data_IF_496686699580
#
_entry.id   IF_496686699580
#
_cell.length_a   1.000
_cell.length_b   1.000
_cell.length_c   1.000
_cell.angle_alpha   90.00
_cell.angle_beta   90.00
_cell.angle_gamma   90.00
#
_symmetry.space_group_name_H-M   'P 1'
#
loop_
_entity.id
_entity.type
_entity.pdbx_description
1 polymer ?
2 polymer ?
3 branched ?
4 branched ?
5 branched ?
6 non-polymer ?
7 non-polymer ?
8 water ?
#
loop_
_entity_poly.entity_id
_entity_poly.type
_entity_poly.pdbx_seq_one_letter_code
_entity_poly.pdbx_strand_id
2 'polyribonucleotide' 'CUC' ?
#
# COMPACT_ATOMS: atom_id res chain seq x y z
N UNK A 3 -9.52 -10.79 11.75
CA UNK A 3 -10.40 -9.85 11.00
C UNK A 3 -10.08 -8.34 11.09
N UNK A 4 -9.60 -7.90 12.27
CA UNK A 4 -9.20 -6.54 12.57
C UNK A 4 -7.73 -6.34 12.20
N UNK A 5 -7.47 -5.30 11.38
CA UNK A 5 -6.11 -4.94 10.97
C UNK A 5 -5.42 -4.25 12.15
N UNK A 6 -4.23 -4.68 12.54
CA UNK A 6 -3.51 -3.99 13.62
C UNK A 6 -2.27 -3.36 13.00
N UNK A 7 -2.24 -2.04 12.98
CA UNK A 7 -1.14 -1.30 12.37
C UNK A 7 -0.32 -0.47 13.36
N UNK A 8 0.97 -0.37 13.11
CA UNK A 8 1.85 0.41 13.95
C UNK A 8 2.95 1.13 13.18
N UNK A 9 3.47 2.20 13.77
CA UNK A 9 4.58 2.94 13.21
C UNK A 9 5.85 2.29 13.70
N UNK A 10 6.92 2.44 12.92
CA UNK A 10 8.25 1.97 13.27
C UNK A 10 9.21 3.15 13.21
N UNK A 11 10.27 3.13 14.00
CA UNK A 11 11.22 4.25 13.98
C UNK A 11 11.98 4.43 12.65
N UNK A 12 12.20 5.69 12.26
CA UNK A 12 12.94 6.08 11.07
C UNK A 12 13.33 7.57 11.17
N UNK A 13 14.65 7.84 11.33
CA UNK A 13 15.18 9.22 11.37
C UNK A 13 14.87 9.95 10.07
N UNK A 14 14.79 9.21 8.98
CA UNK A 14 14.50 9.72 7.64
C UNK A 14 13.07 10.17 7.41
N UNK A 15 12.12 9.70 8.26
CA UNK A 15 10.71 10.12 8.14
C UNK A 15 10.34 11.15 9.21
N UNK A 16 9.93 12.34 8.75
CA UNK A 16 9.48 13.45 9.59
C UNK A 16 8.18 13.03 10.30
N UNK A 17 8.06 13.39 11.56
CA UNK A 17 6.89 13.08 12.36
C UNK A 17 7.18 12.12 13.49
N UNK A 18 6.24 11.20 13.74
CA UNK A 18 6.37 10.21 14.80
C UNK A 18 7.57 9.29 14.57
N UNK A 19 7.84 8.88 13.31
CA UNK A 19 8.94 7.99 12.98
C UNK A 19 10.30 8.55 13.43
N UNK A 20 10.53 9.88 13.27
CA UNK A 20 11.77 10.53 13.74
C UNK A 20 11.75 10.63 15.28
N UNK A 21 10.57 10.99 15.84
CA UNK A 21 10.38 11.12 17.28
C UNK A 21 10.71 9.83 18.00
N UNK A 22 10.20 8.69 17.46
CA UNK A 22 10.40 7.34 17.98
C UNK A 22 11.89 6.99 18.02
N UNK A 23 12.61 7.30 16.90
CA UNK A 23 14.05 7.11 16.73
C UNK A 23 14.81 7.86 17.83
N UNK A 24 14.63 9.19 17.91
CA UNK A 24 15.23 10.08 18.92
C UNK A 24 14.98 9.55 20.35
N UNK A 25 13.86 8.85 20.57
CA UNK A 25 13.49 8.36 21.89
C UNK A 25 13.76 6.89 22.15
N UNK A 26 14.32 6.21 21.15
CA UNK A 26 14.63 4.79 21.28
C UNK A 26 13.43 3.88 21.33
N UNK A 27 12.35 4.29 20.67
CA UNK A 27 11.11 3.51 20.54
C UNK A 27 11.20 2.86 19.17
N UNK A 28 10.93 1.54 19.10
CA UNK A 28 11.03 0.83 17.82
C UNK A 28 9.67 0.67 17.19
N UNK A 29 8.61 0.40 17.99
CA UNK A 29 7.24 0.22 17.54
C UNK A 29 6.23 0.98 18.41
N UNK A 30 5.39 1.78 17.77
CA UNK A 30 4.34 2.54 18.42
C UNK A 30 3.04 2.29 17.67
N UNK A 31 2.04 1.72 18.35
CA UNK A 31 0.75 1.35 17.79
C UNK A 31 0.02 2.51 17.10
N UNK A 32 -0.46 2.28 15.86
CA UNK A 32 -1.30 3.28 15.17
C UNK A 32 -2.75 2.99 15.57
N UNK A 33 -3.28 1.81 15.20
CA UNK A 33 -4.64 1.41 15.51
C UNK A 33 -4.96 -0.08 15.36
N UNK A 34 -6.21 -0.46 15.72
CA UNK A 34 -6.79 -1.81 15.59
C UNK A 34 -8.06 -1.57 14.79
N UNK A 35 -8.05 -2.01 13.55
CA UNK A 35 -9.11 -1.68 12.61
C UNK A 35 -10.06 -2.76 12.14
N UNK A 36 -11.30 -2.70 12.66
CA UNK A 36 -12.36 -3.57 12.13
C UNK A 36 -12.83 -3.01 10.77
N UNK A 37 -13.79 -3.70 10.10
CA UNK A 37 -14.26 -3.24 8.78
C UNK A 37 -15.03 -1.94 8.81
N UNK A 38 -15.77 -1.71 9.87
CA UNK A 38 -16.65 -0.55 10.06
C UNK A 38 -15.94 0.70 10.54
N UNK A 39 -16.09 1.82 9.78
CA UNK A 39 -15.53 3.10 10.19
C UNK A 39 -16.64 3.86 10.94
N UNK A 40 -16.35 4.31 12.14
CA UNK A 40 -17.32 5.05 12.95
C UNK A 40 -17.54 6.41 12.35
N UNK A 41 -18.81 6.79 12.17
CA UNK A 41 -19.17 8.09 11.58
C UNK A 41 -20.19 8.69 12.49
N UNK A 42 -19.98 9.95 12.86
CA UNK A 42 -20.89 10.64 13.75
C UNK A 42 -20.37 10.82 15.15
N UNK A 43 -21.31 10.93 16.09
CA UNK A 43 -21.03 11.20 17.49
C UNK A 43 -20.81 9.96 18.34
N UNK A 44 -19.56 9.88 18.87
CA UNK A 44 -19.19 8.79 19.78
C UNK A 44 -20.16 8.53 20.95
N UNK A 45 -20.24 7.27 21.34
CA UNK A 45 -21.03 6.78 22.44
C UNK A 45 -20.52 7.41 23.73
N UNK A 46 -19.18 7.62 23.82
CA UNK A 46 -18.46 8.17 24.98
C UNK A 46 -17.26 8.94 24.49
N UNK A 47 -17.09 10.17 25.00
CA UNK A 47 -15.95 11.00 24.64
C UNK A 47 -14.77 10.50 25.46
N UNK A 48 -13.68 10.06 24.78
CA UNK A 48 -12.48 9.51 25.44
C UNK A 48 -11.72 10.57 26.22
N UNK A 49 -11.32 10.27 27.46
CA UNK A 49 -10.59 11.21 28.30
C UNK A 49 -9.09 10.94 28.22
N UNK A 50 -8.26 12.02 28.33
CA UNK A 50 -6.79 11.86 28.30
C UNK A 50 -6.33 10.83 29.32
N UNK A 51 -6.96 10.82 30.51
CA UNK A 51 -6.65 9.81 31.53
C UNK A 51 -6.89 8.39 30.99
N UNK A 52 -8.01 8.15 30.26
CA UNK A 52 -8.35 6.84 29.69
C UNK A 52 -7.35 6.46 28.60
N UNK A 53 -6.98 7.43 27.74
CA UNK A 53 -6.07 7.18 26.62
C UNK A 53 -4.63 6.94 27.03
N UNK A 54 -4.17 7.60 28.10
CA UNK A 54 -2.80 7.46 28.61
C UNK A 54 -2.55 6.04 29.12
N UNK A 55 -3.62 5.26 29.35
CA UNK A 55 -3.57 3.85 29.80
C UNK A 55 -3.04 2.93 28.70
N UNK A 56 -2.94 3.44 27.44
CA UNK A 56 -2.37 2.68 26.33
C UNK A 56 -0.86 3.00 26.40
N UNK A 57 -0.25 2.42 27.43
CA UNK A 57 1.16 2.60 27.73
C UNK A 57 2.05 2.16 26.61
N UNK A 58 2.86 3.11 26.14
CA UNK A 58 3.80 2.89 25.06
C UNK A 58 3.42 3.46 23.73
N UNK A 59 2.10 3.65 23.52
CA UNK A 59 1.61 4.19 22.27
C UNK A 59 1.88 5.68 22.21
N UNK A 60 2.83 6.10 21.36
CA UNK A 60 3.12 7.50 21.18
C UNK A 60 2.09 8.14 20.23
N UNK A 61 1.65 9.38 20.53
CA UNK A 61 0.73 10.17 19.66
C UNK A 61 1.49 10.56 18.39
N UNK A 62 0.81 10.52 17.25
CA UNK A 62 1.37 10.90 15.96
C UNK A 62 1.46 12.43 15.83
N UNK A 63 0.76 13.21 16.68
CA UNK A 63 0.73 14.65 16.64
C UNK A 63 1.89 15.36 17.38
N UNK A 64 2.56 16.36 16.69
CA UNK A 64 3.65 17.18 17.31
C UNK A 64 3.06 18.11 18.36
N UNK A 65 1.78 18.49 18.19
CA UNK A 65 1.04 19.37 19.08
C UNK A 65 0.92 18.83 20.55
N UNK A 66 1.52 17.65 20.86
CA UNK A 66 1.59 17.02 22.20
C UNK A 66 3.00 16.46 22.39
N UNK A 67 3.94 16.82 21.45
CA UNK A 67 5.33 16.36 21.37
C UNK A 67 5.35 14.83 21.31
N UNK A 68 4.46 14.26 20.45
CA UNK A 68 4.35 12.83 20.21
C UNK A 68 4.16 12.04 21.48
N UNK A 69 3.19 12.49 22.30
CA UNK A 69 2.91 11.81 23.56
C UNK A 69 1.50 11.24 23.55
N UNK A 70 0.54 12.05 23.92
CA UNK A 70 -0.87 11.71 24.03
C UNK A 70 -1.66 13.05 23.95
N UNK A 71 -2.91 13.07 23.42
CA UNK A 71 -3.73 11.94 23.03
C UNK A 71 -4.42 12.07 21.71
N UNK A 72 -4.05 13.05 20.87
CA UNK A 72 -4.73 13.30 19.59
C UNK A 72 -4.99 12.05 18.75
N UNK A 73 -3.91 11.24 18.47
CA UNK A 73 -4.00 10.01 17.68
C UNK A 73 -4.82 8.96 18.40
N UNK A 74 -4.55 8.75 19.72
CA UNK A 74 -5.25 7.79 20.58
C UNK A 74 -6.76 8.08 20.54
N UNK A 75 -7.13 9.38 20.71
CA UNK A 75 -8.52 9.86 20.65
C UNK A 75 -9.08 9.70 19.25
N UNK A 76 -8.25 9.95 18.21
CA UNK A 76 -8.63 9.76 16.82
C UNK A 76 -9.07 8.31 16.60
N UNK A 77 -8.26 7.35 17.07
CA UNK A 77 -8.54 5.91 16.96
C UNK A 77 -9.84 5.53 17.62
N UNK A 78 -10.06 5.99 18.85
CA UNK A 78 -11.30 5.71 19.54
C UNK A 78 -12.47 6.19 18.72
N UNK A 79 -12.39 7.48 18.28
CA UNK A 79 -13.40 8.18 17.52
C UNK A 79 -13.68 7.59 16.18
N UNK A 80 -12.62 7.24 15.40
CA UNK A 80 -12.80 6.73 14.04
C UNK A 80 -13.08 5.22 13.93
N UNK A 81 -12.44 4.41 14.81
CA UNK A 81 -12.57 2.96 14.76
C UNK A 81 -13.01 2.31 16.07
N UNK A 82 -13.10 3.12 17.11
CA UNK A 82 -13.34 2.65 18.46
C UNK A 82 -14.76 2.32 18.82
N UNK A 83 -15.45 3.34 19.31
CA UNK A 83 -16.79 3.34 19.89
C UNK A 83 -17.89 2.58 19.16
N UNK A 84 -17.92 2.60 17.85
CA UNK A 84 -18.99 1.94 17.10
C UNK A 84 -18.81 0.44 16.95
N UNK A 85 -17.61 -0.08 17.25
CA UNK A 85 -17.23 -1.49 17.14
C UNK A 85 -17.06 -2.19 18.49
N UNK A 86 -16.47 -1.49 19.50
CA UNK A 86 -16.26 -2.02 20.86
C UNK A 86 -17.37 -1.62 21.84
N UNK A 87 -18.13 -0.53 21.54
CA UNK A 87 -19.26 -0.01 22.33
C UNK A 87 -18.90 0.66 23.65
N UNK A 88 -17.85 0.16 24.32
CA UNK A 88 -17.37 0.73 25.58
C UNK A 88 -15.88 0.90 25.53
N UNK A 89 -15.35 1.98 26.11
CA UNK A 89 -13.94 2.28 26.06
C UNK A 89 -13.05 1.24 26.76
N UNK A 90 -13.53 0.69 27.89
CA UNK A 90 -12.76 -0.30 28.64
C UNK A 90 -12.16 -1.44 27.78
N UNK A 91 -12.96 -2.27 27.07
CA UNK A 91 -12.37 -3.37 26.28
C UNK A 91 -11.30 -2.89 25.30
N UNK A 92 -11.65 -1.80 24.58
CA UNK A 92 -10.80 -1.16 23.59
C UNK A 92 -9.46 -0.78 24.22
N UNK A 93 -9.50 -0.09 25.39
CA UNK A 93 -8.29 0.34 26.11
C UNK A 93 -7.47 -0.87 26.47
N UNK A 94 -8.12 -1.92 26.97
CA UNK A 94 -7.42 -3.13 27.37
C UNK A 94 -6.76 -3.84 26.19
N UNK A 95 -7.43 -3.85 25.02
CA UNK A 95 -6.88 -4.46 23.81
C UNK A 95 -5.71 -3.64 23.23
N UNK A 96 -5.92 -2.31 23.09
CA UNK A 96 -4.93 -1.38 22.55
C UNK A 96 -3.66 -1.48 23.36
N UNK A 97 -3.84 -1.53 24.69
CA UNK A 97 -2.73 -1.62 25.62
C UNK A 97 -1.93 -2.93 25.51
N UNK A 98 -2.63 -4.11 25.48
CA UNK A 98 -1.96 -5.41 25.41
C UNK A 98 -1.13 -5.48 24.14
N UNK A 99 -1.71 -5.01 23.02
CA UNK A 99 -1.07 -4.95 21.71
C UNK A 99 0.20 -4.11 21.77
N UNK A 100 0.11 -2.85 22.24
CA UNK A 100 1.28 -2.00 22.32
C UNK A 100 2.38 -2.68 23.12
N UNK A 101 2.00 -3.20 24.31
CA UNK A 101 2.87 -3.93 25.20
C UNK A 101 3.59 -5.06 24.47
N UNK A 102 2.87 -5.85 23.63
CA UNK A 102 3.41 -6.95 22.79
C UNK A 102 4.39 -6.38 21.79
N UNK A 103 4.02 -5.29 21.13
CA UNK A 103 4.93 -4.59 20.24
C UNK A 103 6.19 -4.11 21.00
N UNK A 104 6.05 -3.40 22.13
CA UNK A 104 7.15 -2.93 22.99
C UNK A 104 8.08 -4.12 23.39
N UNK A 105 7.46 -5.22 23.82
CA UNK A 105 8.16 -6.41 24.28
C UNK A 105 8.83 -7.22 23.16
N UNK A 106 8.70 -6.75 21.91
CA UNK A 106 9.33 -7.38 20.75
C UNK A 106 8.42 -7.71 19.59
N UNK A 110 4.55 -11.79 13.86
CA UNK A 110 4.24 -11.41 12.47
C UNK A 110 4.09 -9.92 12.18
N UNK A 111 4.99 -9.41 11.34
CA UNK A 111 5.07 -8.01 10.98
C UNK A 111 5.36 -7.87 9.50
N UNK A 112 4.39 -7.30 8.78
CA UNK A 112 4.43 -7.04 7.35
C UNK A 112 4.61 -5.59 7.12
N UNK A 113 5.35 -5.20 6.11
CA UNK A 113 5.52 -3.77 5.79
C UNK A 113 4.22 -3.21 5.20
N UNK A 114 3.93 -1.91 5.45
CA UNK A 114 2.74 -1.22 4.92
C UNK A 114 3.26 -0.09 4.04
N UNK A 115 4.21 0.68 4.58
CA UNK A 115 4.81 1.81 3.89
C UNK A 115 6.32 1.81 4.14
N UNK A 116 7.11 2.07 3.10
CA UNK A 116 8.54 2.15 3.28
C UNK A 116 8.95 3.54 2.88
N UNK A 117 10.18 3.86 3.14
CA UNK A 117 10.92 5.03 2.71
C UNK A 117 12.17 4.37 2.17
N UNK A 118 12.33 4.31 0.84
CA UNK A 118 13.55 3.70 0.28
C UNK A 118 14.73 4.64 0.49
N UNK A 119 15.74 4.18 1.22
CA UNK A 119 16.93 4.96 1.57
C UNK A 119 17.99 4.61 0.51
N UNK A 120 18.41 5.61 -0.33
CA UNK A 120 19.38 5.36 -1.41
C UNK A 120 20.78 5.05 -0.86
N UNK A 121 21.23 5.75 0.23
CA UNK A 121 22.54 5.53 0.90
C UNK A 121 22.70 4.14 1.48
N UNK A 122 21.60 3.46 1.84
CA UNK A 122 21.73 2.11 2.40
C UNK A 122 21.09 1.01 1.54
N UNK A 123 20.54 1.39 0.37
CA UNK A 123 19.84 0.50 -0.56
C UNK A 123 18.77 -0.38 0.18
N UNK A 124 18.05 0.27 1.10
CA UNK A 124 17.07 -0.40 1.94
C UNK A 124 15.69 0.23 1.93
N UNK A 125 14.68 -0.63 2.04
CA UNK A 125 13.30 -0.23 2.21
C UNK A 125 13.09 -0.03 3.73
N UNK A 126 13.19 1.22 4.19
CA UNK A 126 13.03 1.47 5.61
C UNK A 126 11.56 1.50 5.90
N UNK A 127 11.08 0.51 6.67
CA UNK A 127 9.64 0.34 7.02
C UNK A 127 9.20 1.40 8.03
N UNK A 128 8.24 2.24 7.63
CA UNK A 128 7.72 3.33 8.48
C UNK A 128 6.43 2.94 9.16
N UNK A 129 5.63 2.05 8.54
CA UNK A 129 4.40 1.52 9.12
C UNK A 129 4.32 0.01 8.83
N UNK A 130 3.84 -0.80 9.80
CA UNK A 130 3.70 -2.25 9.65
C UNK A 130 2.38 -2.76 10.19
N UNK A 131 2.05 -4.03 9.87
CA UNK A 131 0.83 -4.70 10.34
C UNK A 131 0.96 -6.23 10.55
N UNK A 132 -0.04 -6.82 11.24
CA UNK A 132 -0.12 -8.24 11.56
C UNK A 132 -0.48 -9.16 10.35
N UNK A 133 -0.76 -8.59 9.16
CA UNK A 133 -1.15 -9.35 7.96
C UNK A 133 -0.46 -8.78 6.71
N UNK A 134 -0.24 -9.55 5.60
CA UNK A 134 0.37 -8.93 4.39
C UNK A 134 -0.53 -7.89 3.75
N UNK A 135 0.06 -6.89 3.05
CA UNK A 135 -0.70 -5.78 2.43
C UNK A 135 0.00 -5.18 1.21
N UNK A 136 -0.75 -4.68 0.19
CA UNK A 136 -0.10 -4.03 -0.96
C UNK A 136 0.90 -2.99 -0.47
N UNK A 137 2.18 -3.07 -0.86
CA UNK A 137 3.15 -2.09 -0.34
C UNK A 137 3.03 -0.71 -0.99
N UNK A 138 3.56 0.34 -0.30
CA UNK A 138 3.58 1.76 -0.72
C UNK A 138 4.95 2.40 -0.40
N UNK A 139 5.60 2.91 -1.43
CA UNK A 139 6.92 3.53 -1.29
C UNK A 139 8.05 2.56 -1.01
N UNK A 140 7.84 1.27 -1.37
CA UNK A 140 8.85 0.21 -1.20
C UNK A 140 9.43 -0.12 -2.57
N UNK A 141 10.75 0.02 -2.76
CA UNK A 141 11.38 -0.32 -4.04
C UNK A 141 11.38 -1.85 -4.21
N UNK A 142 10.98 -2.36 -5.41
CA UNK A 142 10.95 -3.81 -5.70
C UNK A 142 12.35 -4.41 -5.60
N UNK A 143 12.42 -5.63 -5.11
CA UNK A 143 13.66 -6.38 -4.98
C UNK A 143 14.71 -5.90 -4.00
N UNK A 144 14.38 -4.90 -3.16
CA UNK A 144 15.30 -4.39 -2.14
C UNK A 144 14.92 -4.93 -0.75
N UNK A 145 15.92 -5.13 0.12
CA UNK A 145 15.69 -5.65 1.47
C UNK A 145 14.96 -4.61 2.35
N UNK A 146 14.25 -5.09 3.38
CA UNK A 146 13.48 -4.27 4.30
C UNK A 146 14.17 -4.12 5.64
N UNK A 147 14.09 -2.93 6.24
CA UNK A 147 14.61 -2.65 7.58
C UNK A 147 13.46 -2.31 8.51
N UNK A 148 13.05 -3.27 9.35
CA UNK A 148 12.00 -3.12 10.35
C UNK A 148 12.67 -2.71 11.65
N UNK A 149 12.75 -1.39 11.90
CA UNK A 149 13.37 -0.81 13.10
C UNK A 149 14.77 -1.42 13.35
N UNK A 150 15.59 -1.41 12.29
CA UNK A 150 16.94 -1.96 12.28
C UNK A 150 17.03 -3.41 11.79
N UNK A 151 16.04 -4.27 12.14
CA UNK A 151 16.05 -5.66 11.69
C UNK A 151 15.93 -5.73 10.15
N UNK A 152 16.94 -6.37 9.47
CA UNK A 152 16.97 -6.56 8.01
C UNK A 152 16.29 -7.86 7.66
N UNK A 153 15.30 -7.79 6.79
CA UNK A 153 14.46 -8.91 6.38
C UNK A 153 14.47 -8.94 4.86
N UNK A 154 14.51 -10.15 4.28
CA UNK A 154 14.53 -10.32 2.84
C UNK A 154 13.20 -9.97 2.21
N UNK A 155 12.12 -10.50 2.79
CA UNK A 155 10.77 -10.23 2.28
C UNK A 155 10.01 -9.05 2.89
N UNK A 156 8.75 -8.76 2.43
CA UNK A 156 7.95 -7.69 3.04
C UNK A 156 7.39 -8.09 4.40
N UNK A 157 7.36 -9.39 4.71
CA UNK A 157 6.95 -9.91 6.02
C UNK A 157 8.07 -10.80 6.55
N UNK A 158 8.24 -10.83 7.87
CA UNK A 158 9.23 -11.66 8.58
C UNK A 158 8.60 -13.10 8.93
N UNK A 159 7.68 -13.57 8.05
CA UNK A 159 6.94 -14.82 8.15
C UNK A 159 6.15 -15.07 6.83
N UNK B 3 -11.05 2.19 -1.14
CA UNK B 3 -10.25 1.30 -0.27
C UNK B 3 -9.30 0.32 -1.07
N UNK B 4 -9.55 0.11 -2.40
CA UNK B 4 -8.74 -0.78 -3.22
C UNK B 4 -7.75 0.01 -4.07
N UNK B 5 -6.43 -0.32 -3.96
CA UNK B 5 -5.38 0.30 -4.81
C UNK B 5 -5.52 -0.29 -6.25
N UNK B 6 -5.62 0.54 -7.27
CA UNK B 6 -5.69 0.02 -8.63
C UNK B 6 -4.41 0.47 -9.29
N UNK B 7 -3.58 -0.48 -9.68
CA UNK B 7 -2.29 -0.19 -10.29
C UNK B 7 -2.18 -0.71 -11.72
N UNK B 8 -1.48 0.04 -12.57
CA UNK B 8 -1.29 -0.38 -13.93
C UNK B 8 0.09 0.01 -14.48
N UNK B 9 0.48 -0.71 -15.50
CA UNK B 9 1.70 -0.49 -16.21
C UNK B 9 1.43 0.50 -17.35
N UNK B 10 2.42 1.33 -17.69
CA UNK B 10 2.31 2.28 -18.81
C UNK B 10 3.43 1.99 -19.83
N UNK B 11 3.20 2.26 -21.12
CA UNK B 11 4.23 2.02 -22.14
C UNK B 11 5.50 2.87 -21.98
N UNK B 12 6.65 2.26 -22.26
CA UNK B 12 7.98 2.89 -22.23
C UNK B 12 8.99 2.01 -22.98
N UNK B 13 9.48 2.50 -24.16
CA UNK B 13 10.49 1.80 -24.96
C UNK B 13 11.76 1.64 -24.14
N UNK B 14 12.02 2.59 -23.26
CA UNK B 14 13.18 2.61 -22.38
C UNK B 14 13.19 1.59 -21.28
N UNK B 15 12.01 1.02 -20.91
CA UNK B 15 11.95 -0.01 -19.88
C UNK B 15 11.76 -1.39 -20.47
N UNK B 16 12.73 -2.27 -20.19
CA UNK B 16 12.73 -3.66 -20.63
C UNK B 16 11.57 -4.41 -19.92
N UNK B 17 10.89 -5.28 -20.66
CA UNK B 17 9.77 -6.03 -20.12
C UNK B 17 8.45 -5.66 -20.76
N UNK B 18 7.38 -5.63 -19.94
CA UNK B 18 6.05 -5.30 -20.43
C UNK B 18 6.00 -3.87 -20.99
N UNK B 19 6.68 -2.91 -20.35
CA UNK B 19 6.67 -1.51 -20.78
C UNK B 19 7.14 -1.33 -22.23
N UNK B 20 8.18 -2.09 -22.66
CA UNK B 20 8.67 -2.06 -24.06
C UNK B 20 7.67 -2.78 -24.96
N UNK B 21 7.14 -3.94 -24.48
CA UNK B 21 6.17 -4.75 -25.22
C UNK B 21 4.93 -3.93 -25.55
N UNK B 22 4.41 -3.19 -24.54
CA UNK B 22 3.24 -2.31 -24.66
C UNK B 22 3.44 -1.25 -25.75
N UNK B 23 4.64 -0.60 -25.73
CA UNK B 23 5.06 0.42 -26.68
C UNK B 23 5.02 -0.14 -28.10
N UNK B 24 5.79 -1.25 -28.35
CA UNK B 24 5.85 -1.98 -29.62
C UNK B 24 4.46 -2.33 -30.13
N UNK B 25 3.50 -2.58 -29.21
CA UNK B 25 2.15 -2.99 -29.58
C UNK B 25 1.09 -1.88 -29.56
N UNK B 26 1.50 -0.66 -29.26
CA UNK B 26 0.58 0.48 -29.22
C UNK B 26 -0.41 0.44 -28.08
N UNK B 27 -0.01 -0.18 -26.96
CA UNK B 27 -0.80 -0.25 -25.74
C UNK B 27 -0.25 0.85 -24.84
N UNK B 28 -1.13 1.69 -24.26
CA UNK B 28 -0.70 2.79 -23.41
C UNK B 28 -0.77 2.42 -21.93
N UNK B 29 -1.87 1.77 -21.55
CA UNK B 29 -2.11 1.34 -20.19
C UNK B 29 -2.51 -0.15 -20.16
N UNK B 30 -1.85 -0.93 -19.29
CA UNK B 30 -2.11 -2.35 -19.08
C UNK B 30 -2.19 -2.58 -17.58
N UNK B 31 -3.38 -2.98 -17.12
CA UNK B 31 -3.70 -3.19 -15.71
C UNK B 31 -2.76 -4.18 -15.02
N UNK B 32 -2.25 -3.81 -13.83
CA UNK B 32 -1.43 -4.72 -13.05
C UNK B 32 -2.40 -5.45 -12.15
N UNK B 33 -3.11 -4.74 -11.27
CA UNK B 33 -4.10 -5.31 -10.34
C UNK B 33 -5.03 -4.33 -9.66
N UNK B 34 -5.98 -4.87 -8.86
CA UNK B 34 -6.96 -4.13 -8.04
C UNK B 34 -6.74 -4.69 -6.66
N UNK B 35 -6.14 -3.90 -5.78
CA UNK B 35 -5.71 -4.37 -4.49
C UNK B 35 -6.43 -3.92 -3.25
N UNK B 36 -7.27 -4.82 -2.67
CA UNK B 36 -7.87 -4.53 -1.37
C UNK B 36 -6.77 -4.63 -0.29
N UNK B 37 -7.11 -4.33 0.97
CA UNK B 37 -6.18 -4.33 2.08
C UNK B 37 -5.61 -5.71 2.36
N UNK B 38 -6.45 -6.76 2.18
CA UNK B 38 -6.17 -8.17 2.46
C UNK B 38 -5.45 -8.91 1.34
N UNK B 39 -4.28 -9.48 1.65
CA UNK B 39 -3.55 -10.30 0.67
C UNK B 39 -4.00 -11.76 0.92
N UNK B 40 -4.44 -12.43 -0.14
CA UNK B 40 -4.88 -13.81 -0.03
C UNK B 40 -3.72 -14.71 0.29
N UNK B 41 -3.90 -15.57 1.30
CA UNK B 41 -2.87 -16.47 1.80
C UNK B 41 -3.24 -17.95 1.81
N UNK B 42 -4.52 -18.30 1.92
CA UNK B 42 -4.94 -19.70 2.01
C UNK B 42 -4.78 -20.47 0.70
N UNK B 43 -5.71 -21.38 0.47
CA UNK B 43 -5.81 -22.09 -0.80
C UNK B 43 -7.02 -21.45 -1.53
N UNK B 44 -6.84 -20.98 -2.81
CA UNK B 44 -7.96 -20.33 -3.53
C UNK B 44 -9.28 -21.09 -3.51
N UNK B 45 -10.36 -20.32 -3.47
CA UNK B 45 -11.72 -20.81 -3.48
C UNK B 45 -12.02 -21.52 -4.81
N UNK B 46 -11.40 -21.03 -5.91
CA UNK B 46 -11.55 -21.51 -7.29
C UNK B 46 -10.25 -21.29 -8.03
N UNK B 47 -9.77 -22.30 -8.74
CA UNK B 47 -8.53 -22.16 -9.51
C UNK B 47 -8.91 -21.52 -10.84
N UNK B 48 -8.31 -20.35 -11.17
CA UNK B 48 -8.60 -19.57 -12.39
C UNK B 48 -8.12 -20.27 -13.65
N UNK B 49 -8.96 -20.27 -14.67
CA UNK B 49 -8.63 -20.91 -15.95
C UNK B 49 -8.16 -19.86 -16.97
N UNK B 50 -7.26 -20.25 -17.91
CA UNK B 50 -6.78 -19.32 -18.94
C UNK B 50 -7.95 -18.72 -19.72
N UNK B 51 -8.99 -19.52 -19.98
CA UNK B 51 -10.19 -19.03 -20.64
C UNK B 51 -10.84 -17.91 -19.84
N UNK B 52 -10.91 -18.05 -18.50
CA UNK B 52 -11.52 -17.03 -17.60
C UNK B 52 -10.66 -15.76 -17.58
N UNK B 53 -9.34 -15.93 -17.53
CA UNK B 53 -8.40 -14.80 -17.46
C UNK B 53 -8.29 -13.99 -18.75
N UNK B 54 -8.39 -14.66 -19.91
CA UNK B 54 -8.31 -14.00 -21.21
C UNK B 54 -9.49 -13.02 -21.41
N UNK B 55 -10.56 -13.13 -20.57
CA UNK B 55 -11.73 -12.25 -20.59
C UNK B 55 -11.40 -10.83 -20.10
N UNK B 56 -10.22 -10.64 -19.48
CA UNK B 56 -9.75 -9.33 -19.04
C UNK B 56 -9.03 -8.76 -20.27
N UNK B 57 -9.87 -8.40 -21.26
CA UNK B 57 -9.42 -7.86 -22.54
C UNK B 57 -8.65 -6.58 -22.39
N UNK B 58 -7.42 -6.62 -22.89
CA UNK B 58 -6.53 -5.47 -22.84
C UNK B 58 -5.40 -5.62 -21.86
N UNK B 59 -5.61 -6.39 -20.79
CA UNK B 59 -4.60 -6.60 -19.77
C UNK B 59 -3.49 -7.52 -20.27
N UNK B 60 -2.33 -6.97 -20.54
CA UNK B 60 -1.18 -7.74 -20.97
C UNK B 60 -0.48 -8.38 -19.76
N UNK B 61 -0.03 -9.61 -19.91
CA UNK B 61 0.71 -10.31 -18.87
C UNK B 61 2.11 -9.64 -18.80
N UNK B 62 2.70 -9.63 -17.58
CA UNK B 62 4.00 -9.02 -17.33
C UNK B 62 5.16 -9.97 -17.70
N UNK B 63 4.86 -11.25 -17.90
CA UNK B 63 5.84 -12.26 -18.27
C UNK B 63 6.19 -12.35 -19.76
N UNK B 64 7.49 -12.64 -20.03
CA UNK B 64 7.94 -12.87 -21.40
C UNK B 64 7.59 -14.32 -21.79
N UNK B 65 7.51 -15.25 -20.78
CA UNK B 65 7.15 -16.67 -20.91
C UNK B 65 5.89 -16.84 -21.77
N UNK B 66 5.03 -15.78 -21.89
CA UNK B 66 3.78 -15.84 -22.66
C UNK B 66 3.74 -14.76 -23.76
N UNK B 67 4.93 -14.12 -23.98
CA UNK B 67 5.16 -13.01 -24.90
C UNK B 67 4.21 -11.86 -24.54
N UNK B 68 4.15 -11.57 -23.22
CA UNK B 68 3.34 -10.50 -22.64
C UNK B 68 1.88 -10.57 -23.06
N UNK B 69 1.27 -11.76 -22.93
CA UNK B 69 -0.12 -11.95 -23.30
C UNK B 69 -0.96 -12.31 -22.08
N UNK B 70 -0.99 -13.60 -21.76
CA UNK B 70 -1.81 -14.19 -20.69
C UNK B 70 -1.16 -15.54 -20.35
N UNK B 71 -1.28 -16.07 -19.12
CA UNK B 71 -2.08 -15.58 -18.00
C UNK B 71 -1.35 -15.52 -16.68
N UNK B 72 0.00 -15.65 -16.67
CA UNK B 72 0.80 -15.72 -15.45
C UNK B 72 0.46 -14.61 -14.43
N UNK B 73 0.44 -13.33 -14.89
CA UNK B 73 0.16 -12.16 -14.07
C UNK B 73 -1.31 -12.13 -13.67
N UNK B 74 -2.21 -12.34 -14.62
CA UNK B 74 -3.68 -12.37 -14.43
C UNK B 74 -4.04 -13.41 -13.35
N UNK B 75 -3.44 -14.63 -13.43
CA UNK B 75 -3.63 -15.73 -12.48
C UNK B 75 -3.04 -15.34 -11.13
N UNK B 76 -1.86 -14.66 -11.17
CA UNK B 76 -1.19 -14.18 -9.97
C UNK B 76 -2.13 -13.26 -9.20
N UNK B 77 -2.77 -12.32 -9.89
CA UNK B 77 -3.71 -11.37 -9.33
C UNK B 77 -4.88 -12.05 -8.67
N UNK B 78 -5.50 -13.02 -9.37
CA UNK B 78 -6.63 -13.76 -8.81
C UNK B 78 -6.21 -14.43 -7.51
N UNK B 79 -5.05 -15.13 -7.56
CA UNK B 79 -4.49 -15.90 -6.47
C UNK B 79 -4.08 -15.08 -5.31
N UNK B 80 -3.36 -13.98 -5.54
CA UNK B 80 -2.83 -13.13 -4.45
C UNK B 80 -3.83 -12.10 -3.88
N UNK B 81 -4.70 -11.52 -4.73
CA UNK B 81 -5.65 -10.48 -4.32
C UNK B 81 -7.11 -10.74 -4.66
N UNK B 82 -7.41 -11.74 -5.47
CA UNK B 82 -8.78 -11.95 -5.93
C UNK B 82 -9.73 -12.74 -5.06
N UNK B 83 -9.57 -14.07 -5.05
CA UNK B 83 -10.47 -15.02 -4.39
C UNK B 83 -10.89 -14.73 -2.96
N UNK B 84 -10.00 -14.24 -2.12
CA UNK B 84 -10.32 -14.04 -0.71
C UNK B 84 -11.13 -12.78 -0.43
N UNK B 85 -11.21 -11.86 -1.40
CA UNK B 85 -11.87 -10.58 -1.31
C UNK B 85 -13.15 -10.49 -2.14
N UNK B 86 -13.17 -11.10 -3.35
CA UNK B 86 -14.34 -11.13 -4.25
C UNK B 86 -15.18 -12.41 -4.11
N UNK B 87 -14.57 -13.51 -3.59
CA UNK B 87 -15.21 -14.82 -3.34
C UNK B 87 -15.52 -15.66 -4.56
N UNK B 88 -15.86 -15.01 -5.68
CA UNK B 88 -16.18 -15.68 -6.94
C UNK B 88 -15.45 -15.01 -8.07
N UNK B 89 -14.96 -15.78 -9.06
CA UNK B 89 -14.20 -15.21 -10.17
C UNK B 89 -15.00 -14.23 -11.05
N UNK B 90 -16.30 -14.53 -11.26
CA UNK B 90 -17.14 -13.69 -12.10
C UNK B 90 -17.08 -12.18 -11.77
N UNK B 91 -17.44 -11.72 -10.54
CA UNK B 91 -17.37 -10.27 -10.25
C UNK B 91 -16.00 -9.66 -10.53
N UNK B 92 -14.94 -10.36 -10.05
CA UNK B 92 -13.56 -9.98 -10.21
C UNK B 92 -13.23 -9.81 -11.69
N UNK B 93 -13.59 -10.80 -12.55
CA UNK B 93 -13.34 -10.75 -14.00
C UNK B 93 -14.05 -9.53 -14.58
N UNK B 94 -15.30 -9.31 -14.19
CA UNK B 94 -16.07 -8.19 -14.68
C UNK B 94 -15.49 -6.85 -14.28
N UNK B 95 -14.95 -6.75 -13.06
CA UNK B 95 -14.32 -5.51 -12.58
C UNK B 95 -12.96 -5.25 -13.26
N UNK B 96 -12.10 -6.30 -13.29
CA UNK B 96 -10.78 -6.22 -13.88
C UNK B 96 -10.90 -5.79 -15.33
N UNK B 97 -11.89 -6.36 -16.02
CA UNK B 97 -12.15 -6.05 -17.42
C UNK B 97 -12.62 -4.62 -17.63
N UNK B 98 -13.61 -4.19 -16.81
CA UNK B 98 -14.20 -2.86 -16.86
C UNK B 98 -13.14 -1.79 -16.54
N UNK B 99 -12.24 -2.10 -15.57
CA UNK B 99 -11.14 -1.20 -15.19
C UNK B 99 -10.23 -1.09 -16.40
N UNK B 100 -9.83 -2.24 -16.98
CA UNK B 100 -8.94 -2.25 -18.12
C UNK B 100 -9.54 -1.48 -19.33
N UNK B 101 -10.85 -1.65 -19.61
CA UNK B 101 -11.51 -0.92 -20.68
C UNK B 101 -11.44 0.55 -20.39
N UNK B 102 -11.63 0.99 -19.12
CA UNK B 102 -11.48 2.42 -18.75
C UNK B 102 -10.05 2.95 -19.03
N UNK B 103 -9.01 2.19 -18.63
CA UNK B 103 -7.61 2.51 -18.86
C UNK B 103 -7.29 2.58 -20.40
N UNK B 104 -7.78 1.60 -21.19
CA UNK B 104 -7.65 1.56 -22.66
C UNK B 104 -8.38 2.74 -23.27
N UNK B 105 -9.49 3.20 -22.64
CA UNK B 105 -10.28 4.34 -23.10
C UNK B 105 -9.62 5.71 -22.82
N UNK B 106 -8.39 5.70 -22.30
CA UNK B 106 -7.67 6.93 -22.01
C UNK B 106 -7.46 7.24 -20.54
N UNK B 107 -6.60 8.27 -20.26
CA UNK B 107 -6.17 8.73 -18.91
C UNK B 107 -7.34 8.68 -17.91
N UNK B 108 -7.20 7.94 -16.78
CA UNK B 108 -8.32 7.81 -15.85
C UNK B 108 -8.51 9.03 -14.95
N UNK B 109 -9.58 8.96 -14.13
CA UNK B 109 -9.96 9.96 -13.16
C UNK B 109 -8.73 10.34 -12.34
N UNK B 110 -8.02 9.35 -11.78
CA UNK B 110 -6.84 9.61 -10.99
C UNK B 110 -5.70 8.72 -11.46
N UNK B 111 -4.55 9.33 -11.87
CA UNK B 111 -3.37 8.62 -12.34
C UNK B 111 -2.13 9.22 -11.72
N UNK B 112 -1.66 8.67 -10.59
CA UNK B 112 -0.46 9.06 -9.85
C UNK B 112 0.68 8.19 -10.33
N UNK B 113 1.86 8.74 -10.43
CA UNK B 113 3.03 7.95 -10.79
C UNK B 113 3.42 7.06 -9.59
N UNK B 114 3.96 5.86 -9.85
CA UNK B 114 4.40 4.93 -8.81
C UNK B 114 5.91 4.79 -9.01
N UNK B 115 6.32 4.54 -10.26
CA UNK B 115 7.70 4.35 -10.63
C UNK B 115 7.99 5.09 -11.94
N UNK B 116 9.14 5.79 -11.99
CA UNK B 116 9.59 6.47 -13.21
C UNK B 116 10.91 5.91 -13.67
N UNK B 117 11.18 6.21 -14.92
CA UNK B 117 12.46 6.00 -15.58
C UNK B 117 12.77 7.40 -16.05
N UNK B 118 13.72 8.10 -15.40
CA UNK B 118 14.06 9.44 -15.85
C UNK B 118 14.87 9.31 -17.15
N UNK B 119 14.25 9.72 -18.26
CA UNK B 119 14.81 9.73 -19.60
C UNK B 119 15.55 11.06 -19.77
N UNK B 120 16.91 11.00 -19.79
CA UNK B 120 17.77 12.19 -19.93
C UNK B 120 17.51 12.92 -21.25
N UNK B 121 17.52 12.16 -22.38
CA UNK B 121 17.29 12.66 -23.75
C UNK B 121 16.08 13.60 -23.85
N UNK B 122 15.09 13.46 -22.97
CA UNK B 122 13.90 14.31 -23.03
C UNK B 122 13.64 15.06 -21.74
N UNK B 123 14.56 14.95 -20.75
CA UNK B 123 14.43 15.58 -19.41
C UNK B 123 13.03 15.32 -18.77
N UNK B 124 12.58 14.08 -18.90
CA UNK B 124 11.27 13.66 -18.45
C UNK B 124 11.30 12.43 -17.55
N UNK B 125 10.42 12.46 -16.56
CA UNK B 125 10.20 11.33 -15.71
C UNK B 125 9.18 10.49 -16.48
N UNK B 126 9.63 9.39 -17.14
CA UNK B 126 8.75 8.52 -17.91
C UNK B 126 8.13 7.54 -16.93
N UNK B 127 6.80 7.65 -16.72
CA UNK B 127 6.03 6.83 -15.77
C UNK B 127 5.88 5.39 -16.31
N UNK B 128 6.41 4.40 -15.56
CA UNK B 128 6.37 2.99 -15.93
C UNK B 128 5.21 2.25 -15.23
N UNK B 129 4.84 2.70 -14.02
CA UNK B 129 3.70 2.16 -13.25
C UNK B 129 2.92 3.31 -12.62
N UNK B 130 1.57 3.22 -12.60
CA UNK B 130 0.72 4.26 -12.01
C UNK B 130 -0.41 3.69 -11.19
N UNK B 131 -1.09 4.56 -10.39
CA UNK B 131 -2.25 4.18 -9.57
C UNK B 131 -3.28 5.30 -9.35
N UNK B 132 -4.47 4.92 -8.85
CA UNK B 132 -5.59 5.85 -8.59
C UNK B 132 -5.44 6.70 -7.28
N UNK B 133 -4.33 6.55 -6.55
CA UNK B 133 -4.07 7.32 -5.32
C UNK B 133 -2.59 7.75 -5.23
N UNK B 134 -2.20 8.84 -4.49
CA UNK B 134 -0.78 9.22 -4.41
C UNK B 134 0.06 8.19 -3.68
N UNK B 135 1.35 8.12 -4.05
CA UNK B 135 2.33 7.19 -3.48
C UNK B 135 3.77 7.77 -3.54
N UNK B 136 4.60 7.58 -2.47
CA UNK B 136 6.00 8.03 -2.54
C UNK B 136 6.64 7.50 -3.83
N UNK B 137 7.22 8.41 -4.63
CA UNK B 137 7.76 7.99 -5.92
C UNK B 137 9.06 7.21 -5.82
N UNK B 138 9.40 6.48 -6.92
CA UNK B 138 10.61 5.65 -7.10
C UNK B 138 11.18 5.82 -8.49
N UNK B 139 12.43 6.27 -8.53
CA UNK B 139 13.14 6.51 -9.79
C UNK B 139 12.65 7.72 -10.57
N UNK B 140 12.02 8.68 -9.86
CA UNK B 140 11.50 9.91 -10.44
C UNK B 140 12.40 11.06 -10.01
N UNK B 141 13.03 11.78 -10.96
CA UNK B 141 13.91 12.91 -10.63
C UNK B 141 13.05 14.07 -10.11
N UNK B 142 13.46 14.70 -8.96
CA UNK B 142 12.69 15.83 -8.41
C UNK B 142 12.66 17.02 -9.38
N UNK B 143 11.55 17.73 -9.39
CA UNK B 143 11.36 18.93 -10.22
C UNK B 143 11.29 18.75 -11.72
N UNK B 144 11.24 17.50 -12.22
CA UNK B 144 11.11 17.24 -13.66
C UNK B 144 9.68 16.83 -14.00
N UNK B 145 9.22 17.17 -15.22
CA UNK B 145 7.87 16.84 -15.70
C UNK B 145 7.69 15.32 -15.90
N UNK B 146 6.45 14.84 -15.82
CA UNK B 146 6.08 13.44 -15.96
C UNK B 146 5.44 13.16 -17.31
N UNK B 147 5.77 12.00 -17.90
CA UNK B 147 5.16 11.53 -19.14
C UNK B 147 4.40 10.24 -18.88
N UNK B 148 3.07 10.35 -18.78
CA UNK B 148 2.18 9.21 -18.59
C UNK B 148 1.76 8.75 -19.98
N UNK B 149 2.46 7.75 -20.54
CA UNK B 149 2.21 7.18 -21.88
C UNK B 149 2.02 8.30 -22.92
N UNK B 150 2.98 9.23 -22.94
CA UNK B 150 2.96 10.39 -23.83
C UNK B 150 2.39 11.65 -23.22
N UNK B 151 1.31 11.54 -22.40
CA UNK B 151 0.72 12.72 -21.75
C UNK B 151 1.72 13.37 -20.77
N UNK B 152 2.07 14.67 -21.01
CA UNK B 152 2.98 15.44 -20.16
C UNK B 152 2.20 16.14 -19.07
N UNK B 153 2.60 15.91 -17.82
CA UNK B 153 1.93 16.43 -16.64
C UNK B 153 3.01 17.11 -15.78
N UNK B 154 2.66 18.23 -15.13
CA UNK B 154 3.59 18.97 -14.28
C UNK B 154 3.86 18.21 -13.00
N UNK B 155 2.80 17.74 -12.34
CA UNK B 155 2.90 17.00 -11.07
C UNK B 155 3.02 15.49 -11.15
N UNK B 156 3.18 14.78 -9.99
CA UNK B 156 3.21 13.29 -10.02
C UNK B 156 1.83 12.67 -10.24
N UNK B 157 0.78 13.44 -10.00
CA UNK B 157 -0.59 13.06 -10.19
C UNK B 157 -1.35 14.09 -11.03
N UNK B 158 -2.67 13.79 -11.29
CA UNK B 158 -3.75 14.65 -11.86
C UNK B 158 -4.99 14.85 -10.86
#
# INVERSE_FOLDING_TARGET
>A
RSENITQWNLQDNGTEGIQRAMFQRGVNRSLKGIWPEKICTGVPSHLATDTELKAIHGMMDASEKTNYTCCRLQRHEWNKHGWCNWYNIEPWILLMNKTQANLTEGQPLRECAVTCRYDRDSDLNVVTQARDSPTPLTGCKKGKNFSFAGILVQGPCNFEIAVSDVL
>B
RSENITQWNLQDNGTEGIQRAMFQRGVNRSLKGIWPEKICTGVPSHLATDTELKAIHGMMDASEKTNYTCCRLQRHEWNKHGWCNWYNIEPWILLMNKTQANLTEGQPLRECAVTCRYDRDSDLNVVTQARDSPTPLTGCKKGKNFSFAGILVQGPCNFEIAVSDVL
#
